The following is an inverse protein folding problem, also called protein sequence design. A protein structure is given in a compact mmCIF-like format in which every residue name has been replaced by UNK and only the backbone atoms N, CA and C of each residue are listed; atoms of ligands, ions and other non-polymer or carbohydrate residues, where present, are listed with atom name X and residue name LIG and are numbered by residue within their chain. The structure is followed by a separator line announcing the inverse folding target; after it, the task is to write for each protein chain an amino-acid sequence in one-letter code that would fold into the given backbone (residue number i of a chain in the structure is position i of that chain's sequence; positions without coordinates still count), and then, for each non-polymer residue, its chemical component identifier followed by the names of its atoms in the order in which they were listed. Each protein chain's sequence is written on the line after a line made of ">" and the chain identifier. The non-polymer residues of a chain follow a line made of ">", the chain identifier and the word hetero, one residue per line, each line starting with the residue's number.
data_IF_951664835904
#
_entry.id   IF_951664835904
#
_cell.length_a   1.000
_cell.length_b   1.000
_cell.length_c   1.000
_cell.angle_alpha   90.00
_cell.angle_beta   90.00
_cell.angle_gamma   90.00
#
_symmetry.space_group_name_H-M   'P 1'
#
loop_
_entity.id
_entity.type
_entity.pdbx_description
1 polymer ?
#
# COMPACT_ATOMS: atom_id res chain seq x y z
N UNK A 1 -31.06 28.64 -1.52
CA UNK A 1 -30.41 28.57 -1.88
C UNK A 1 -29.54 27.21 -1.93
N UNK A 2 -29.98 26.15 -2.49
CA UNK A 2 -29.38 25.12 -2.62
C UNK A 2 -28.28 24.62 -2.94
N UNK A 3 -27.20 24.72 -1.79
CA UNK A 3 -25.54 23.91 -2.90
C UNK A 3 -26.11 23.23 -3.73
N UNK A 4 -25.66 23.16 -5.16
CA UNK A 4 -25.79 22.13 -5.85
C UNK A 4 -24.91 21.23 -5.66
N UNK A 5 -25.79 19.98 -5.04
CA UNK A 5 -24.85 18.67 -4.73
C UNK A 5 -24.07 18.25 -5.59
N UNK A 6 -22.85 17.83 -4.90
CA UNK A 6 -21.41 18.12 -5.72
C UNK A 6 -22.05 16.35 -6.82
N UNK A 7 -21.17 15.85 -7.57
CA UNK A 7 -21.63 14.54 -8.56
C UNK A 7 -21.58 13.85 -7.24
N UNK A 8 -22.44 12.76 -7.53
CA UNK A 8 -22.74 11.57 -6.85
C UNK A 8 -21.33 10.61 -6.51
N UNK A 9 -20.94 10.10 -5.75
CA UNK A 9 -19.86 9.26 -5.51
C UNK A 9 -19.69 7.86 -5.98
N UNK A 10 -18.64 7.87 -6.44
CA UNK A 10 -18.43 6.55 -7.01
C UNK A 10 -18.35 4.98 -6.36
N UNK A 11 -19.48 4.33 -6.48
CA UNK A 11 -19.62 3.19 -5.61
C UNK A 11 -18.17 2.16 -6.17
N UNK A 12 -17.94 1.03 -4.98
CA UNK A 12 -17.37 0.26 -5.52
C UNK A 12 -17.55 -0.48 -4.21
N UNK A 13 -18.45 -2.00 -4.70
CA UNK A 13 -19.22 -2.67 -3.51
C UNK A 13 -17.69 -4.10 -3.31
N UNK A 14 -17.56 -4.09 -1.93
CA UNK A 14 -16.71 -5.30 -1.56
C UNK A 14 -17.87 -6.73 -1.64
N UNK A 15 -16.64 -7.76 -2.21
CA UNK A 15 -17.29 -9.18 -2.08
C UNK A 15 -17.59 -9.81 -0.84
N UNK A 16 -18.72 -9.71 -0.36
CA UNK A 16 -18.66 -10.41 0.67
C UNK A 16 -18.90 -8.97 1.84
N UNK A 17 -18.33 -10.02 3.36
CA UNK A 17 -17.80 -8.47 4.21
C UNK A 17 -16.75 -8.19 3.77
N UNK A 18 -16.59 -7.07 4.73
CA UNK A 18 -15.14 -6.15 4.48
C UNK A 18 -14.72 -5.26 5.81
N UNK A 19 -13.48 -5.65 6.61
CA UNK A 19 -13.11 -5.43 7.92
C UNK A 19 -12.67 -4.00 6.89
N UNK A 20 -13.22 -3.13 6.98
CA UNK A 20 -12.91 -1.58 6.98
C UNK A 20 -11.83 -1.03 7.86
N UNK A 21 -12.74 -1.22 9.19
CA UNK A 21 -11.54 -0.70 9.94
C UNK A 21 -10.07 -1.22 10.40
N UNK A 22 -10.20 -2.50 10.14
CA UNK A 22 -8.66 -2.60 9.59
C UNK A 22 -8.00 -2.10 8.45
N UNK A 23 -8.56 -1.97 7.14
CA UNK A 23 -7.96 -0.97 6.07
C UNK A 23 -7.56 0.10 6.88
N UNK A 24 -8.68 0.64 7.31
CA UNK A 24 -8.38 2.34 8.15
C UNK A 24 -7.05 2.32 9.15
N UNK A 25 -7.08 1.12 9.69
CA UNK A 25 -5.87 1.37 10.80
C UNK A 25 -4.23 0.83 10.12
N UNK A 26 -4.55 -0.31 8.49
CA UNK A 26 -3.19 0.11 7.71
C UNK A 26 -3.02 1.30 7.72
N UNK A 27 -4.26 2.10 7.17
CA UNK A 27 -3.79 3.27 6.29
C UNK A 27 -3.33 4.81 7.39
N UNK A 28 -3.49 4.21 8.40
CA UNK A 28 -3.65 5.28 9.35
C UNK A 28 -1.69 4.83 9.43
N UNK A 29 -1.60 3.71 10.09
CA UNK A 29 -0.21 2.94 10.33
C UNK A 29 0.89 3.65 9.05
N UNK A 30 0.26 3.66 8.08
CA UNK A 30 1.32 4.21 6.88
C UNK A 30 1.28 5.63 6.01
N UNK A 31 0.34 6.26 6.26
CA UNK A 31 -0.20 7.52 5.78
C UNK A 31 1.39 8.45 6.39
N UNK A 32 1.96 9.38 4.66
CA UNK A 32 2.54 9.85 4.63
C UNK A 32 2.37 11.33 4.53
N UNK A 33 2.89 12.51 5.73
CA UNK A 33 2.59 13.43 5.78
C UNK A 33 2.68 14.37 3.92
N UNK A 34 1.83 15.31 3.50
CA UNK A 34 2.01 15.47 2.85
C UNK A 34 1.46 15.25 1.25
N UNK A 35 1.04 13.66 1.78
CA UNK A 35 0.86 13.12 0.60
C UNK A 35 -0.68 12.52 0.93
N UNK A 36 -0.85 12.57 1.88
CA UNK A 36 -2.53 11.94 2.28
C UNK A 36 -2.55 12.63 3.21
N UNK A 37 -4.20 12.79 3.01
CA UNK A 37 -4.91 13.49 4.15
C UNK A 37 -5.96 12.14 4.28
N UNK A 38 -5.62 11.34 5.89
CA UNK A 38 -6.45 10.69 6.68
C UNK A 38 -7.48 10.70 7.32
N UNK A 39 -8.63 11.20 7.23
CA UNK A 39 -9.64 11.67 8.33
C UNK A 39 -10.25 9.94 8.95
N UNK A 40 -10.08 9.44 9.92
CA UNK A 40 -10.24 8.30 10.49
C UNK A 40 -11.76 8.14 11.44
N UNK A 41 -12.18 9.70 11.83
CA UNK A 41 -13.85 9.38 12.15
C UNK A 41 -14.16 9.48 10.81
N UNK A 42 -14.23 10.12 9.61
CA UNK A 42 -14.90 10.06 8.45
C UNK A 42 -14.67 8.65 7.49
N UNK A 43 -13.68 8.04 7.92
CA UNK A 43 -13.61 6.82 7.02
C UNK A 43 -13.06 7.54 5.81
N UNK A 44 -12.24 8.58 5.91
CA UNK A 44 -11.63 9.33 4.39
C UNK A 44 -10.06 9.11 4.24
N UNK A 45 -9.87 8.60 3.20
CA UNK A 45 -8.41 8.86 2.67
C UNK A 45 -8.41 9.97 1.15
N UNK A 46 -7.63 11.40 1.42
CA UNK A 46 -7.55 12.05 0.22
C UNK A 46 -6.49 11.85 0.04
N UNK A 47 -6.09 11.99 -1.70
CA UNK A 47 -4.50 11.94 -2.43
C UNK A 47 -4.98 12.40 -3.32
N UNK A 48 -3.90 12.73 -3.99
CA UNK A 48 -3.66 12.49 -5.80
C UNK A 48 -3.23 11.05 -6.29
N UNK A 49 -3.82 11.25 -7.54
CA UNK A 49 -3.41 9.88 -8.42
C UNK A 49 -3.38 9.92 -9.38
N UNK A 50 -2.06 9.90 -10.15
CA UNK A 50 -2.37 9.56 -11.55
C UNK A 50 -3.26 8.37 -12.20
N UNK A 51 -3.65 8.75 -13.56
CA UNK A 51 -4.60 8.41 -14.10
C UNK A 51 -4.23 8.59 -15.52
N UNK A 52 -3.19 7.92 -16.28
CA UNK A 52 -2.69 8.18 -17.90
C UNK A 52 -1.74 9.42 -17.94
N UNK A 53 -1.11 9.26 -16.50
CA UNK A 53 -0.16 11.04 -16.80
C UNK A 53 -0.88 12.38 -16.36
N UNK A 54 -2.21 11.64 -16.00
CA UNK A 54 -3.00 13.20 -15.30
C UNK A 54 -3.39 12.83 -13.99
N UNK A 55 -3.14 13.87 -12.96
CA UNK A 55 -3.04 13.16 -11.60
C UNK A 55 -4.49 14.12 -11.44
N UNK A 56 -5.51 13.27 -10.52
CA UNK A 56 -6.70 13.52 -10.06
C UNK A 56 -6.63 13.49 -8.51
N UNK A 57 -7.22 14.56 -7.65
CA UNK A 57 -7.59 14.31 -6.55
C UNK A 57 -8.74 13.18 -6.24
N UNK A 58 -8.34 12.49 -5.63
CA UNK A 58 -9.48 11.39 -5.06
C UNK A 58 -9.60 11.36 -3.31
N UNK A 59 -11.00 11.33 -3.00
CA UNK A 59 -11.30 10.90 -2.18
C UNK A 59 -12.06 9.64 -1.75
N UNK A 60 -11.43 8.69 -1.17
CA UNK A 60 -12.22 7.74 -0.82
C UNK A 60 -12.60 7.60 0.61
N UNK A 61 -13.67 7.16 0.74
CA UNK A 61 -14.57 6.85 2.01
C UNK A 61 -14.53 5.39 2.17
N UNK A 62 -14.37 4.74 3.52
CA UNK A 62 -14.71 2.99 3.55
C UNK A 62 -15.61 3.11 4.53
N UNK A 63 -16.46 2.27 4.62
CA UNK A 63 -17.29 1.48 5.04
C UNK A 63 -17.74 0.05 4.52
N UNK A 64 -18.59 -0.88 6.21
CA UNK A 64 -18.61 -2.15 5.68
C UNK A 64 -19.05 -3.02 4.12
N UNK A 65 -19.64 -1.99 3.52
CA UNK A 65 -20.01 -2.64 2.37
C UNK A 65 -18.98 -2.41 1.14
N UNK A 66 -17.66 -1.55 1.65
CA UNK A 66 -16.86 -1.52 -0.12
C UNK A 66 -16.34 -0.09 0.43
N UNK A 67 -16.22 0.65 -0.49
CA UNK A 67 -15.63 1.99 -0.98
C UNK A 67 -16.14 2.95 -1.40
N UNK A 68 -16.58 4.14 -1.28
CA UNK A 68 -17.08 5.32 -2.33
C UNK A 68 -16.22 6.19 -2.48
N UNK A 69 -15.97 6.94 -4.16
CA UNK A 69 -14.85 7.88 -4.42
C UNK A 69 -15.22 8.98 -4.64
N UNK A 70 -14.91 10.36 -4.50
CA UNK A 70 -15.01 11.19 -4.78
C UNK A 70 -13.71 11.97 -5.52
N UNK A 71 -14.46 12.48 -6.96
CA UNK A 71 -13.24 13.32 -7.43
C UNK A 71 -13.90 14.05 -8.04
N UNK A 72 -13.56 15.26 -8.49
CA UNK A 72 -13.77 16.58 -9.48
C UNK A 72 -13.82 16.09 -10.86
N UNK A 73 -13.22 15.03 -11.90
CA UNK A 73 -13.07 14.84 -12.60
C UNK A 73 -14.73 14.08 -13.02
N UNK A 74 -15.38 14.35 -14.31
CA UNK A 74 -16.61 13.93 -15.25
C UNK A 74 -16.05 12.61 -16.50
N UNK A 75 -14.65 12.36 -16.19
CA UNK A 75 -14.43 11.71 -17.39
C UNK A 75 -14.87 10.29 -16.67
N UNK A 76 -16.11 9.49 -17.75
CA UNK A 76 -16.01 8.50 -17.66
C UNK A 76 -14.68 7.05 -17.24
N UNK A 77 -13.79 7.50 -18.28
CA UNK A 77 -12.59 6.51 -18.24
C UNK A 77 -11.86 6.88 -17.28
N UNK A 78 -11.08 8.00 -16.68
CA UNK A 78 -11.08 8.09 -15.15
C UNK A 78 -11.76 7.69 -14.22
N UNK A 79 -13.12 7.95 -14.07
CA UNK A 79 -13.75 6.99 -13.57
C UNK A 79 -13.60 5.32 -13.45
N UNK A 80 -13.53 4.94 -14.25
CA UNK A 80 -13.30 3.62 -14.47
C UNK A 80 -11.86 3.29 -13.96
N UNK A 81 -10.99 3.40 -13.93
CA UNK A 81 -9.85 3.70 -13.64
C UNK A 81 -9.37 3.61 -11.84
N UNK A 82 -10.08 4.45 -11.83
CA UNK A 82 -10.14 4.90 -10.34
C UNK A 82 -10.72 4.10 -9.35
N UNK A 83 -12.02 3.61 -10.08
CA UNK A 83 -12.74 1.97 -9.25
C UNK A 83 -11.88 0.99 -9.49
N UNK A 84 -11.27 0.46 -10.73
CA UNK A 84 -10.63 -0.50 -10.96
C UNK A 84 -8.73 -0.54 -9.76
N UNK A 85 -8.77 0.80 -9.67
CA UNK A 85 -7.69 1.24 -8.42
C UNK A 85 -8.19 1.17 -7.35
N UNK A 86 -9.50 1.51 -6.84
CA UNK A 86 -9.52 0.87 -5.56
C UNK A 86 -10.19 -0.45 -5.04
N UNK A 87 -10.68 -1.05 -6.36
CA UNK A 87 -11.15 -2.33 -6.31
C UNK A 87 -9.77 -3.01 -5.94
N UNK A 88 -8.64 -3.03 -6.63
CA UNK A 88 -7.07 -3.30 -5.87
C UNK A 88 -6.33 -2.99 -4.83
N UNK A 89 -6.83 -1.70 -4.44
CA UNK A 89 -6.26 -1.53 -3.14
C UNK A 89 -6.59 -1.94 -1.98
N UNK A 90 -7.88 -2.35 -2.00
CA UNK A 90 -8.73 -2.63 -0.66
C UNK A 90 -8.91 -3.98 -1.17
N UNK A 91 -8.67 -4.75 -2.26
CA UNK A 91 -9.19 -6.60 -2.49
C UNK A 91 -10.34 -6.55 -2.82
N UNK A 92 -11.37 -5.31 -2.92
CA UNK A 92 -12.79 -5.60 -2.70
C UNK A 92 -13.31 -6.88 -3.44
N UNK A 93 -12.44 -7.53 -4.64
CA UNK A 93 -13.17 -8.49 -5.44
C UNK A 93 -13.29 -9.73 -4.66
N UNK A 94 -12.11 -9.75 -3.86
CA UNK A 94 -11.52 -11.29 -3.58
C UNK A 94 -12.76 -12.47 -2.77
N UNK A 95 -12.68 -13.41 -2.89
CA UNK A 95 -13.34 -14.15 -2.23
C UNK A 95 -12.97 -15.11 -1.63
N UNK A 96 -13.68 -14.27 -0.53
CA UNK A 96 -12.83 -14.67 0.94
C UNK A 96 -13.12 -16.22 1.41
N UNK A 97 -14.10 -16.99 1.36
CA UNK A 97 -14.75 -18.13 1.80
C UNK A 97 -13.51 -19.41 1.40
N UNK A 98 -12.56 -19.59 0.79
CA UNK A 98 -11.79 -20.49 0.88
C UNK A 98 -10.61 -19.74 1.64
N UNK A 99 -10.26 -18.68 1.82
CA UNK A 99 -9.33 -18.24 2.83
C UNK A 99 -9.92 -18.29 3.84
N UNK A 100 -10.83 -18.01 4.76
CA UNK A 100 -11.24 -18.15 5.67
C UNK A 100 -11.59 -19.52 6.30
N UNK A 101 -11.76 -20.37 5.66
CA UNK A 101 -12.05 -22.18 5.26
C UNK A 101 -10.45 -22.53 5.45
N UNK A 102 -9.44 -21.94 5.23
CA UNK A 102 -8.02 -22.54 5.05
C UNK A 102 -6.82 -22.03 5.96
N UNK A 103 -7.97 -20.89 6.43
CA UNK A 103 -7.05 -20.21 7.96
C UNK A 103 -7.74 -20.45 9.40
N UNK A 104 -8.97 -20.79 8.76
CA UNK A 104 -10.28 -21.16 9.92
C UNK A 104 -9.82 -22.42 10.76
N UNK A 105 -9.32 -23.54 9.68
CA UNK A 105 -8.54 -24.85 9.74
C UNK A 105 -7.30 -24.26 11.06
N UNK A 106 -6.62 -23.67 11.08
CA UNK A 106 -5.65 -23.01 11.94
C UNK A 106 -5.90 -22.60 13.24
N UNK A 107 -6.06 -23.01 14.27
CA UNK A 107 -6.11 -22.82 15.75
C UNK A 107 -5.63 -21.41 15.79
N UNK A 108 -4.84 -20.66 15.55
CA UNK A 108 -3.80 -19.38 15.17
C UNK A 108 -5.11 -18.51 14.96
N UNK A 109 -5.45 -18.59 13.92
CA UNK A 109 -6.72 -17.93 13.18
C UNK A 109 -7.84 -17.81 13.51
N UNK A 110 -8.37 -19.07 13.99
CA UNK A 110 -9.63 -19.63 14.31
C UNK A 110 -10.93 -18.20 14.89
N UNK A 111 -10.54 -18.24 15.96
CA UNK A 111 -10.77 -17.05 16.49
C UNK A 111 -10.96 -15.65 15.71
N UNK A 112 -9.94 -15.18 15.10
CA UNK A 112 -10.03 -13.95 14.39
C UNK A 112 -10.95 -14.23 13.22
N UNK A 113 -10.79 -15.09 12.66
CA UNK A 113 -11.70 -15.68 10.90
C UNK A 113 -12.93 -15.26 11.77
N UNK A 114 -13.36 -15.87 12.62
CA UNK A 114 -15.10 -15.49 13.54
C UNK A 114 -15.38 -14.41 13.82
N UNK A 115 -14.21 -13.73 14.28
CA UNK A 115 -14.70 -12.20 15.18
C UNK A 115 -14.28 -10.90 13.95
N UNK A 116 -13.32 -11.52 13.06
CA UNK A 116 -12.89 -10.49 11.89
C UNK A 116 -13.36 -11.03 10.66
N UNK A 117 -14.39 -11.12 10.41
CA UNK A 117 -14.54 -11.26 9.12
C UNK A 117 -14.19 -10.49 7.47
N UNK A 118 -13.80 -10.62 6.71
CA UNK A 118 -13.72 -9.67 5.83
C UNK A 118 -12.86 -9.17 5.57
N UNK A 119 -11.93 -9.50 6.71
CA UNK A 119 -10.32 -8.59 6.74
C UNK A 119 -9.58 -9.30 5.35
N UNK A 120 -8.83 -8.30 4.96
CA UNK A 120 -8.95 -8.18 3.47
C UNK A 120 -6.75 -7.65 3.38
N UNK A 121 -6.02 -7.56 2.50
CA UNK A 121 -4.77 -7.20 2.00
C UNK A 121 -4.94 -5.91 1.70
N UNK A 122 -4.28 -5.16 2.13
CA UNK A 122 -4.27 -3.69 2.27
C UNK A 122 -3.27 -3.41 0.94
N UNK A 123 -3.87 -2.94 0.24
CA UNK A 123 -2.37 -2.60 -0.92
C UNK A 123 -2.17 -0.58 -1.27
N UNK A 124 -3.11 -0.24 -0.80
CA UNK A 124 -3.77 1.20 -1.30
C UNK A 124 -2.21 2.19 -2.06
N UNK A 125 -1.15 1.80 -2.76
CA UNK A 125 -0.18 2.58 -2.90
C UNK A 125 0.23 2.52 -4.21
N UNK A 126 0.25 2.91 -5.06
CA UNK A 126 0.84 3.26 -6.76
C UNK A 126 1.67 1.87 -6.78
N UNK A 127 2.36 1.23 -7.77
CA UNK A 127 3.25 0.33 -7.68
C UNK A 127 4.81 1.31 -7.44
N UNK A 128 5.06 2.09 -8.35
CA UNK A 128 5.94 3.08 -7.84
C UNK A 128 6.07 3.26 -6.24
N UNK A 129 5.25 3.93 -5.68
CA UNK A 129 5.33 4.34 -4.45
C UNK A 129 5.54 3.40 -3.70
N UNK A 130 4.89 1.98 -3.90
CA UNK A 130 5.09 1.16 -2.82
C UNK A 130 6.31 0.78 -2.79
N UNK A 131 7.86 0.60 -3.91
CA UNK A 131 8.44 0.38 -4.26
C UNK A 131 9.32 1.27 -3.11
N UNK A 132 9.58 2.57 -3.74
CA UNK A 132 10.21 3.42 -3.09
C UNK A 132 10.22 3.60 -1.44
N UNK A 133 8.70 3.75 -0.92
CA UNK A 133 8.65 3.48 0.42
C UNK A 133 8.76 2.42 1.33
N UNK A 134 8.79 1.45 0.52
CA UNK A 134 9.36 -0.18 1.05
C UNK A 134 11.07 0.07 1.33
N UNK A 135 11.61 0.50 0.57
CA UNK A 135 12.92 0.72 0.74
C UNK A 135 13.40 2.08 1.75
N UNK A 136 12.61 2.49 2.03
CA UNK A 136 12.53 3.98 2.92
C UNK A 136 12.23 3.23 4.17
N UNK A 137 11.63 2.31 4.04
CA UNK A 137 11.03 1.35 5.60
C UNK A 137 11.88 0.38 6.05
N UNK A 138 13.03 0.03 5.03
CA UNK A 138 14.12 -1.17 5.44
C UNK A 138 14.84 -0.93 6.90
N UNK A 139 14.84 -1.70 7.64
CA UNK A 139 15.26 -1.86 9.06
C UNK A 139 15.26 -0.69 9.49
N UNK A 140 13.95 -0.02 9.70
CA UNK A 140 13.74 1.26 10.42
C UNK A 140 12.47 0.82 11.29
N UNK A 141 12.04 2.00 12.13
CA UNK A 141 10.72 1.98 12.93
C UNK A 141 9.86 2.54 11.44
N UNK A 142 8.48 1.80 11.40
CA UNK A 142 7.60 2.26 10.65
C UNK A 142 7.26 4.08 10.77
N UNK A 143 7.26 4.78 12.21
CA UNK A 143 7.61 5.69 12.24
C UNK A 143 9.00 6.77 11.73
N UNK A 144 9.93 6.20 11.43
CA UNK A 144 11.13 6.67 10.79
C UNK A 144 10.93 6.92 9.14
N UNK A 145 10.60 5.01 8.84
CA UNK A 145 9.98 5.32 7.30
C UNK A 145 8.76 5.99 6.60
N UNK A 146 7.97 6.54 7.47
CA UNK A 146 7.03 7.41 7.21
C UNK A 146 7.82 8.80 7.00
N UNK A 147 8.59 9.32 8.23
CA UNK A 147 9.23 10.50 8.31
C UNK A 147 10.02 10.52 6.74
N UNK A 148 10.76 9.65 6.03
CA UNK A 148 11.84 9.44 5.01
C UNK A 148 10.77 9.72 4.21
N UNK A 149 9.88 9.32 3.58
CA UNK A 149 9.03 9.42 2.57
C UNK A 149 8.26 11.29 2.82
N UNK A 150 7.73 11.76 4.25
CA UNK A 150 7.38 12.77 3.76
C UNK A 150 8.17 13.69 3.95
N UNK A 151 9.69 13.08 4.07
CA UNK A 151 10.66 14.05 3.48
C UNK A 151 11.34 14.49 1.53
N UNK A 152 10.92 13.21 1.44
CA UNK A 152 11.14 13.08 0.44
C UNK A 152 10.15 13.40 -0.61
N UNK A 153 8.43 13.38 -0.02
CA UNK A 153 7.33 14.09 -0.64
C UNK A 153 8.01 15.51 -0.52
N UNK A 154 8.33 16.13 0.35
CA UNK A 154 8.32 17.57 0.42
C UNK A 154 9.60 18.07 -0.34
N UNK A 155 10.42 17.18 -0.43
CA UNK A 155 11.84 17.79 -1.52
C UNK A 155 11.46 17.78 -2.57
N UNK A 156 10.90 16.98 -3.06
CA UNK A 156 10.79 16.24 -4.67
C UNK A 156 9.25 15.94 -5.07
N UNK A 157 7.97 15.98 -3.92
CA UNK A 157 6.44 15.99 -4.82
C UNK A 157 6.13 17.40 -5.41
N UNK A 158 5.12 16.77 -6.37
CA UNK A 158 4.61 17.94 -7.18
C UNK A 158 3.86 19.17 -6.70
N UNK A 159 3.58 20.05 -6.87
CA UNK A 159 2.57 20.51 -6.40
C UNK A 159 1.62 20.99 -7.10
N UNK A 160 0.03 20.43 -7.16
CA UNK A 160 -0.87 20.54 -8.25
C UNK A 160 -1.18 21.98 -8.13
N UNK A 161 -1.50 22.62 -9.39
CA UNK A 161 -2.16 24.06 -8.99
C UNK A 161 -3.27 24.00 -8.64
N UNK A 162 -3.78 24.96 -7.96
CA UNK A 162 -4.71 25.42 -6.80
C UNK A 162 -5.78 24.32 -6.44
N UNK A 163 -5.74 23.39 -5.50
CA UNK A 163 -6.18 22.53 -4.84
C UNK A 163 -6.88 23.28 -3.22
N UNK A 164 -6.20 24.11 -3.10
CA UNK A 164 -5.93 24.65 -1.12
C UNK A 164 -5.72 23.11 -0.67
N UNK A 165 -5.90 21.98 -1.10
CA UNK A 165 -5.32 20.86 0.45
C UNK A 165 -4.23 20.97 0.55
N UNK A 166 -2.98 21.47 0.44
CA UNK A 166 -1.52 21.13 0.36
C UNK A 166 -0.88 19.97 0.48
N UNK A 167 -1.77 19.25 -0.22
CA UNK A 167 -1.18 17.80 -0.55
C UNK A 167 -0.63 17.59 -2.11
N UNK A 168 0.78 16.94 -1.51
CA UNK A 168 1.58 17.10 -3.08
C UNK A 168 1.52 15.33 -3.68
N UNK A 169 1.84 15.45 -5.18
CA UNK A 169 1.60 14.12 -5.70
C UNK A 169 3.21 13.42 -5.63
N UNK A 170 3.15 12.24 -5.06
CA UNK A 170 4.06 11.82 -5.07
C UNK A 170 5.17 11.91 -6.16
N UNK A 171 6.87 12.05 -6.38
CA UNK A 171 7.37 12.57 -7.48
C UNK A 171 7.94 11.30 -8.45
N UNK A 172 7.67 11.45 -9.62
CA UNK A 172 7.66 10.32 -10.38
C UNK A 172 9.00 9.79 -11.14
N UNK A 173 8.85 8.61 -11.20
CA UNK A 173 10.26 7.66 -11.67
C UNK A 173 11.77 8.58 -12.24
N UNK A 174 11.46 9.75 -12.79
CA UNK A 174 12.16 9.99 -13.93
C UNK A 174 12.53 11.24 -13.15
N UNK A 175 11.47 11.94 -12.79
CA UNK A 175 12.38 12.87 -11.33
C UNK A 175 13.07 12.68 -10.38
N UNK A 176 12.81 11.61 -9.31
CA UNK A 176 13.79 10.86 -9.06
C UNK A 176 15.07 9.82 -9.20
N UNK A 177 14.74 9.38 -10.57
CA UNK A 177 15.99 9.16 -11.43
C UNK A 177 17.30 10.13 -11.56
N UNK A 178 16.31 11.73 -12.10
CA UNK A 178 17.30 12.73 -12.41
C UNK A 178 18.39 13.53 -11.22
N UNK A 179 17.72 12.53 -9.56
CA UNK A 179 18.46 13.69 -8.24
C UNK A 179 19.62 12.90 -8.25
N UNK A 180 20.70 13.71 -8.08
CA UNK A 180 21.80 12.82 -7.68
C UNK A 180 21.65 12.20 -6.03
N UNK A 181 22.38 11.17 -6.20
CA UNK A 181 22.42 10.39 -5.01
C UNK A 181 22.44 10.71 -3.71
N UNK A 182 23.89 11.82 -3.43
CA UNK A 182 24.40 12.57 -2.61
C UNK A 182 23.04 13.98 -2.61
N UNK A 183 22.32 14.32 -3.10
CA UNK A 183 21.31 15.28 -2.77
C UNK A 183 20.80 14.59 -2.30
N UNK A 184 19.18 13.38 -2.61
CA UNK A 184 18.68 12.71 -2.35
C UNK A 184 18.94 12.33 -1.01
N UNK A 185 20.39 11.77 -0.65
CA UNK A 185 20.56 11.55 0.74
C UNK A 185 20.68 12.38 1.66
N UNK A 186 20.66 13.75 1.35
CA UNK A 186 20.98 14.75 2.22
C UNK A 186 19.73 15.32 2.47
N UNK A 187 18.60 15.28 1.76
CA UNK A 187 17.64 16.12 1.28
C UNK A 187 16.82 15.24 2.20
N UNK A 188 17.15 14.01 2.04
CA UNK A 188 15.41 12.89 2.80
C UNK A 188 16.47 12.16 4.36
N UNK A 189 17.88 12.70 4.74
CA UNK A 189 17.96 11.92 5.70
C UNK A 189 18.98 10.55 5.38
N UNK A 190 18.91 9.98 4.55
CA UNK A 190 18.89 8.96 4.13
C UNK A 190 20.84 8.14 4.12
N UNK A 191 21.15 6.92 4.98
CA UNK A 191 22.31 6.19 4.69
C UNK A 191 22.13 6.63 3.52
N UNK A 192 24.19 6.25 3.27
CA UNK A 192 24.34 6.49 1.09
C UNK A 192 23.84 4.99 1.06
N UNK A 193 23.74 3.91 1.36
CA UNK A 193 23.31 2.61 0.95
C UNK A 193 22.04 2.95 0.45
N UNK A 194 21.09 3.27 1.25
CA UNK A 194 19.16 3.55 1.00
C UNK A 194 19.24 4.70 -0.23
N UNK A 195 19.85 5.86 -0.03
CA UNK A 195 19.80 6.40 -1.20
C UNK A 195 20.45 6.05 -2.26
N UNK A 196 21.06 4.97 -2.46
CA UNK A 196 21.44 4.20 -3.70
C UNK A 196 20.56 3.41 -3.90
N UNK A 197 19.86 2.89 -3.03
CA UNK A 197 18.46 1.81 -3.11
C UNK A 197 17.68 3.03 -3.88
N UNK A 198 17.38 3.50 -3.57
CA UNK A 198 16.31 4.56 -3.93
C UNK A 198 16.82 5.27 -5.47
N UNK A 199 17.46 5.44 -5.67
CA UNK A 199 18.00 6.09 -7.04
C UNK A 199 18.01 5.14 -7.92
N UNK A 200 18.41 3.63 -7.50
CA UNK A 200 18.63 2.77 -8.29
C UNK A 200 17.06 2.69 -9.21
N UNK A 201 16.53 2.15 -7.77
CA UNK A 201 14.81 1.59 -8.06
C UNK A 201 14.17 3.22 -9.08
N UNK A 202 14.21 3.58 -8.80
CA UNK A 202 13.87 5.20 -9.73
C UNK A 202 14.07 5.10 -11.25
N UNK A 203 15.47 4.94 -11.40
CA UNK A 203 15.78 4.73 -12.59
C UNK A 203 15.14 3.15 -13.31
N UNK A 204 15.34 2.44 -12.51
CA UNK A 204 14.45 0.68 -12.73
C UNK A 204 13.34 1.30 -13.19
N UNK A 205 12.48 2.12 -12.28
CA UNK A 205 11.05 1.99 -12.52
C UNK A 205 10.92 2.92 -14.12
N UNK A 206 11.84 4.02 -13.82
CA UNK A 206 11.64 4.91 -14.99
C UNK A 206 11.76 4.34 -16.76
N UNK A 207 12.63 3.42 -16.82
CA UNK A 207 13.29 2.53 -17.62
C UNK A 207 11.62 1.50 -17.43
N UNK A 208 11.14 0.73 -17.13
CA UNK A 208 9.91 -0.12 -17.21
C UNK A 208 9.15 0.30 -17.00
N UNK A 209 7.94 1.09 -17.87
CA UNK A 209 6.97 1.57 -18.18
C UNK A 209 6.36 2.97 -17.26
N UNK A 210 7.57 3.62 -16.35
CA UNK A 210 7.03 4.92 -16.00
C UNK A 210 6.70 4.68 -14.65
N UNK A 211 6.75 3.55 -13.80
CA UNK A 211 5.93 3.58 -12.37
C UNK A 211 4.80 2.94 -12.75
N UNK A 212 4.22 2.80 -13.33
CA UNK A 212 2.58 2.20 -13.59
C UNK A 212 1.91 0.80 -13.22
N UNK A 213 3.36 0.10 -13.55
CA UNK A 213 3.49 -1.14 -12.90
C UNK A 213 4.43 -1.81 -12.24
N UNK A 214 4.19 -2.85 -11.05
CA UNK A 214 5.37 -3.34 -10.40
C UNK A 214 6.50 -4.21 -11.34
N UNK A 215 7.63 -3.45 -11.87
CA UNK A 215 8.73 -4.86 -12.20
C UNK A 215 8.83 -6.28 -11.63
N UNK A 216 9.11 -6.77 -12.89
CA UNK A 216 9.38 -7.92 -12.60
C UNK A 216 10.24 -8.53 -11.11
N UNK A 217 9.53 -9.73 -10.57
CA UNK A 217 10.56 -10.34 -9.37
C UNK A 217 12.00 -9.85 -9.42
N UNK A 218 12.40 -10.90 -10.96
CA UNK A 218 13.34 -10.91 -11.09
C UNK A 218 14.33 -9.26 -11.82
N UNK A 219 13.87 -8.87 -12.02
CA UNK A 219 14.71 -7.43 -12.58
C UNK A 219 14.81 -6.41 -11.26
N UNK A 220 13.81 -6.14 -10.28
CA UNK A 220 13.88 -5.76 -8.63
C UNK A 220 14.93 -6.11 -8.08
N UNK A 221 15.23 -7.87 -8.37
CA UNK A 221 15.92 -8.36 -7.60
C UNK A 221 17.79 -8.12 -7.92
N UNK A 222 17.64 -6.94 -9.04
CA UNK A 222 19.13 -6.78 -9.72
C UNK A 222 19.38 -5.47 -9.10
N UNK A 223 18.34 -4.29 -7.95
CA UNK A 223 18.81 -2.97 -7.46
C UNK A 223 19.84 -3.55 -6.61
N UNK A 224 20.15 -2.63 -6.01
CA UNK A 224 21.14 -3.06 -5.08
C UNK A 224 20.30 -2.77 -3.32
N UNK A 225 20.24 -3.57 -2.65
CA UNK A 225 19.74 -3.57 -1.02
C UNK A 225 18.45 -4.21 -1.39
N UNK A 226 17.57 -4.21 -2.77
CA UNK A 226 16.78 -4.97 -2.84
C UNK A 226 16.45 -6.88 -2.36
N UNK A 227 16.21 -7.20 -1.31
CA UNK A 227 16.69 -8.88 -0.62
C UNK A 227 14.57 -9.06 -1.19
N UNK A 228 15.07 -10.50 -0.59
CA UNK A 228 13.60 -11.24 -0.29
C UNK A 228 12.53 -11.09 0.06
N UNK A 229 12.92 -10.13 1.36
CA UNK A 229 12.12 -9.76 2.21
C UNK A 229 11.51 -8.62 1.24
N UNK A 230 12.07 -7.74 0.56
CA UNK A 230 11.43 -6.45 -0.02
C UNK A 230 10.47 -6.84 -1.37
N UNK A 231 10.75 -7.86 -1.73
CA UNK A 231 10.21 -9.11 -3.22
C UNK A 231 8.90 -9.70 -2.90
N UNK A 232 8.93 -10.31 -1.64
CA UNK A 232 7.62 -10.44 -0.64
C UNK A 232 7.03 -9.58 -0.23
N UNK A 233 7.33 -8.60 0.07
CA UNK A 233 6.64 -7.30 0.92
C UNK A 233 5.70 -6.58 -0.34
N UNK A 234 6.97 -6.78 -1.10
CA UNK A 234 5.78 -6.34 -3.10
C UNK A 234 4.86 -6.73 -3.39
N UNK A 235 5.43 -8.18 -3.81
CA UNK A 235 4.42 -9.21 -4.46
C UNK A 235 3.39 -8.99 -3.89
N UNK A 236 2.89 -8.71 -2.24
CA UNK A 236 1.81 -8.89 -1.50
C UNK A 236 1.12 -7.35 -1.38
N UNK A 237 1.72 -6.30 -1.54
CA UNK A 237 1.37 -5.16 -1.04
C UNK A 237 1.40 -4.48 -2.20
N UNK A 238 2.02 -4.51 -3.29
CA UNK A 238 1.72 -3.93 -4.58
C UNK A 238 1.56 -4.32 -6.10
N UNK A 239 1.64 -6.27 -5.70
CA UNK A 239 1.79 -7.04 -6.60
C UNK A 239 -0.16 -7.73 -6.50
N UNK A 240 -0.15 -8.87 -7.29
CA UNK A 240 -1.52 -9.69 -6.82
C UNK A 240 -1.20 -11.05 -6.80
N UNK A 241 -0.11 -11.22 -5.86
CA UNK A 241 0.04 -12.52 -5.02
C UNK A 241 -0.05 -12.78 -3.65
N UNK A 242 -1.33 -13.19 -3.74
CA UNK A 242 -1.80 -13.55 -2.34
C UNK A 242 -1.05 -14.91 -1.45
N UNK A 243 -0.36 -15.37 -2.13
CA UNK A 243 0.34 -16.55 -1.49
C UNK A 243 2.00 -15.99 -1.16
N UNK A 244 2.28 -14.38 -1.43
CA UNK A 244 3.53 -14.21 -1.10
C UNK A 244 3.66 -13.61 0.71
N UNK A 245 4.50 -14.34 1.24
CA UNK A 245 4.80 -13.95 2.29
C UNK A 245 6.37 -13.54 3.07
N UNK A 246 6.60 -12.61 2.98
CA UNK A 246 7.37 -12.07 3.91
C UNK A 246 8.17 -12.66 5.43
N UNK A 247 8.59 -13.74 5.07
CA UNK A 247 8.97 -14.80 6.50
C UNK A 247 10.20 -13.92 7.33
N UNK A 248 10.86 -12.81 6.53
CA UNK A 248 11.84 -12.15 7.35
C UNK A 248 11.33 -11.01 8.20
N UNK A 249 9.91 -10.60 8.01
CA UNK A 249 9.58 -9.22 8.56
C UNK A 249 9.45 -9.72 10.04
N UNK A 250 9.93 -8.33 10.76
CA UNK A 250 10.55 -8.48 12.24
C UNK A 250 8.59 -8.18 12.49
N UNK A 251 7.88 -8.08 12.25
CA UNK A 251 6.64 -7.68 12.82
C UNK A 251 5.65 -9.05 12.65
N UNK A 252 6.02 -9.91 11.86
CA UNK A 252 5.33 -11.43 11.49
C UNK A 252 6.11 -11.93 12.31
N UNK A 253 7.46 -11.98 12.42
CA UNK A 253 8.17 -13.50 13.19
C UNK A 253 7.65 -12.77 14.95
N UNK A 254 7.57 -11.84 15.33
CA UNK A 254 7.25 -11.29 16.69
C UNK A 254 5.85 -11.94 16.39
N UNK A 255 5.16 -11.68 16.35
CA UNK A 255 3.38 -11.97 15.94
C UNK A 255 3.39 -13.67 16.92
N UNK A 256 3.91 -14.32 14.93
CA UNK A 256 4.12 -15.46 15.15
C UNK A 256 4.49 -16.09 16.26
N UNK A 257 5.96 -15.64 16.88
CA UNK A 257 6.45 -16.38 17.95
C UNK A 257 5.48 -16.05 19.25
N UNK A 258 5.15 -15.16 19.50
CA UNK A 258 4.16 -14.56 20.72
C UNK A 258 2.79 -15.50 20.51
N UNK A 259 2.07 -15.72 19.79
CA UNK A 259 0.94 -16.33 19.26
C UNK A 259 1.38 -17.80 19.20
N UNK A 260 2.36 -18.49 18.45
CA UNK A 260 2.33 -19.54 18.36
C UNK A 260 3.88 -20.29 18.56
N UNK A 261 4.42 -20.14 20.06
CA UNK A 261 5.51 -20.75 19.91
C UNK A 261 5.87 -21.88 19.52
N UNK A 262 7.21 -21.96 18.72
CA UNK A 262 7.90 -22.94 18.26
C UNK A 262 7.24 -23.16 16.61
N UNK A 263 6.19 -22.41 16.05
CA UNK A 263 5.22 -22.70 14.60
C UNK A 263 7.11 -22.00 13.95
N UNK A 264 7.26 -23.42 13.24
CA UNK A 264 7.82 -23.41 12.10
C UNK A 264 7.41 -23.38 10.59
N UNK A 265 8.45 -23.23 9.29
CA UNK A 265 8.17 -23.13 8.11
C UNK A 265 6.85 -23.98 7.71
N UNK A 266 6.95 -25.52 8.40
CA UNK A 266 5.51 -25.95 8.06
C UNK A 266 3.89 -25.22 8.36
N UNK A 267 4.04 -24.85 9.51
CA UNK A 267 2.73 -24.41 9.33
C UNK A 267 2.57 -23.28 8.70
N UNK A 268 3.79 -22.13 8.32
CA UNK A 268 3.68 -21.23 7.48
C UNK A 268 3.13 -21.95 6.06
N UNK A 269 3.83 -23.02 5.65
CA UNK A 269 3.48 -23.76 4.44
C UNK A 269 2.07 -24.42 4.19
N UNK A 270 1.20 -24.61 5.30
CA UNK A 270 -0.11 -25.08 5.88
C UNK A 270 -1.09 -24.34 5.29
N UNK A 271 -0.46 -22.77 5.04
CA UNK A 271 -2.06 -21.48 4.87
C UNK A 271 -1.79 -21.64 3.53
N UNK A 272 -1.28 -22.04 2.72
CA UNK A 272 -0.97 -22.08 1.00
C UNK A 272 -2.36 -22.28 0.33
N UNK A 273 -2.92 -21.28 -0.64
CA UNK A 273 -2.33 -20.76 -1.42
C UNK A 273 -2.33 -19.34 -1.01
N UNK A 274 -2.76 -18.93 0.56
CA UNK A 274 -3.26 -18.00 1.48
C UNK A 274 -2.27 -16.93 2.55
N UNK A 275 -0.53 -17.47 2.53
CA UNK A 275 -0.39 -17.01 3.11
C UNK A 275 -0.27 -15.13 3.47
N UNK A 276 -0.30 -14.48 2.20
CA UNK A 276 -0.23 -13.25 2.06
C UNK A 276 -1.46 -12.74 2.76
N UNK A 277 -2.94 -13.48 2.99
CA UNK A 277 -3.72 -13.16 4.14
C UNK A 277 -3.62 -13.52 5.38
N UNK A 278 -2.61 -14.92 5.63
CA UNK A 278 -2.33 -15.06 6.76
C UNK A 278 -1.34 -13.69 7.40
N UNK A 279 -0.34 -13.34 6.58
CA UNK A 279 0.62 -12.37 6.81
C UNK A 279 0.26 -11.06 7.48
N UNK A 280 -1.63 -10.64 6.22
CA UNK A 280 -2.41 -9.58 6.52
C UNK A 280 -2.83 -9.65 7.90
N UNK A 281 -3.22 -10.97 8.52
CA UNK A 281 -4.10 -11.48 10.07
C UNK A 281 -2.90 -11.03 10.97
N UNK A 282 -1.63 -11.40 10.54
CA UNK A 282 -0.51 -11.51 12.03
C UNK A 282 -0.13 -9.94 11.95
N UNK A 283 0.00 -8.92 10.93
CA UNK A 283 0.14 -7.77 11.06
C UNK A 283 -0.85 -6.80 12.16
N UNK A 284 -2.62 -7.30 11.88
CA UNK A 284 -3.67 -6.77 12.34
C UNK A 284 -3.35 -7.45 13.56
N UNK A 285 -2.41 -8.42 14.23
CA UNK A 285 -2.30 -8.66 15.86
C UNK A 285 -1.59 -7.94 16.49
N UNK A 286 -0.25 -7.26 15.90
CA UNK A 286 0.83 -6.09 16.13
C UNK A 286 0.53 -5.19 15.81
N UNK A 287 -0.80 -4.30 15.48
CA UNK A 287 -1.37 -3.12 15.53
C UNK A 287 -2.36 -2.72 16.56
#
# INVERSE_FOLDING_TARGET
>A
MSDPAGPAPLRVDARGTFDHAAALATLAAHAVEGLHHLDLAAGTLTRWVDVDGTAHLVTVRLDAGGASLATPSQDPAVHTALRALVTHWFDLEADLAPVDDRLGADPLFAAQVRERPGLRITRFRPPFEAVICTVLGQQVSLAAGRLFAARLVAAYGEVPTADGTGLRIFPSPDALAAVPTEELRAAVGLTRSRARTVHEAAVLCAEHGGGAELPERATLAGVHGIGVWTLDHLALRAGTDTDAFPASDAVLRRTLAALAPGAGPERIASWKPYRGYAAARLWAFGL
#
